data_IF_997688445598
#
_entry.id   IF_997688445598
#
_cell.length_a   1.000
_cell.length_b   1.000
_cell.length_c   1.000
_cell.angle_alpha   90.00
_cell.angle_beta   90.00
_cell.angle_gamma   90.00
#
_symmetry.space_group_name_H-M   'P 1'
#
loop_
_entity.id
_entity.type
_entity.pdbx_description
1 polymer ?
#
# COMPACT_ATOMS: atom_id res chain seq x y z
N UNK A 1 -5.23 -5.65 -18.98
CA UNK A 1 -5.09 -5.50 -18.10
C UNK A 1 -5.60 -4.35 -17.12
N UNK A 2 -6.64 -3.46 -16.29
CA UNK A 2 -6.51 -2.60 -15.68
C UNK A 2 -6.07 -2.47 -14.34
N UNK A 3 -5.10 -2.27 -13.65
CA UNK A 3 -4.22 -2.11 -12.41
C UNK A 3 -5.01 -0.59 -12.03
N UNK A 4 -5.77 -0.67 -10.64
CA UNK A 4 -6.04 0.34 -9.80
C UNK A 4 -4.85 0.59 -8.58
N UNK A 5 -4.24 1.16 -8.74
CA UNK A 5 -2.44 1.67 -7.85
C UNK A 5 -3.26 2.41 -6.75
N UNK A 6 -3.84 1.73 -5.25
CA UNK A 6 -3.50 2.44 -4.13
C UNK A 6 -2.84 3.20 -3.16
N UNK A 7 -2.17 4.57 -3.11
CA UNK A 7 -1.27 5.11 -2.07
C UNK A 7 -1.76 5.89 -1.32
N UNK A 8 -0.87 5.94 -0.46
CA UNK A 8 -0.97 6.89 0.66
C UNK A 8 -0.52 6.65 1.85
N UNK A 9 0.23 7.59 2.66
CA UNK A 9 0.54 7.60 3.99
C UNK A 9 -0.20 6.29 5.08
N UNK A 10 0.94 5.75 6.01
CA UNK A 10 0.38 5.32 6.96
C UNK A 10 -0.91 6.01 7.94
N UNK A 11 -1.84 5.13 7.84
CA UNK A 11 -2.84 5.73 8.38
C UNK A 11 -3.92 6.56 7.63
N UNK A 12 -3.32 6.94 6.46
CA UNK A 12 -4.49 7.62 5.73
C UNK A 12 -6.14 6.96 4.95
N UNK A 13 -6.06 5.94 5.50
CA UNK A 13 -6.97 5.02 5.16
C UNK A 13 -7.48 4.61 3.66
N UNK A 14 -6.23 4.39 2.84
CA UNK A 14 -6.07 3.80 1.75
C UNK A 14 -6.88 2.94 2.05
N UNK A 15 -6.03 1.69 2.76
CA UNK A 15 -7.02 0.14 2.77
C UNK A 15 -8.44 -0.24 2.67
N UNK A 16 -9.37 0.90 3.02
CA UNK A 16 -10.62 1.07 3.09
C UNK A 16 -10.80 1.93 1.58
N UNK A 17 -10.12 2.54 1.24
CA UNK A 17 -10.82 2.78 -0.09
C UNK A 17 -10.32 1.55 -1.30
N UNK A 18 -9.38 1.38 -1.34
CA UNK A 18 -8.88 0.18 -2.14
C UNK A 18 -9.53 -0.71 -1.59
N UNK A 19 -10.46 -1.25 -0.98
CA UNK A 19 -11.44 -1.99 -0.71
C UNK A 19 -12.44 -1.74 -1.37
N UNK A 20 -13.12 -0.78 -1.12
CA UNK A 20 -14.33 0.01 -2.11
C UNK A 20 -14.27 -0.16 -3.31
N UNK A 21 -13.20 0.52 -3.97
CA UNK A 21 -13.02 0.34 -5.06
C UNK A 21 -13.14 -0.83 -5.58
N UNK A 22 -12.51 -1.94 -5.10
CA UNK A 22 -12.07 -3.53 -5.58
C UNK A 22 -13.62 -4.00 -5.79
N UNK A 23 -14.52 -3.54 -4.46
CA UNK A 23 -16.00 -3.76 -4.73
C UNK A 23 -16.76 -3.47 -5.56
N UNK A 24 -16.48 -2.32 -6.06
CA UNK A 24 -17.50 -1.32 -6.96
C UNK A 24 -16.94 -2.17 -8.41
N UNK A 25 -15.96 -2.28 -8.51
CA UNK A 25 -15.06 -2.80 -9.64
C UNK A 25 -15.36 -4.50 -9.64
N UNK A 26 -15.65 -5.06 -8.98
CA UNK A 26 -15.67 -6.55 -9.37
C UNK A 26 -14.47 -6.66 -9.50
N UNK A 27 -13.34 -6.24 -9.09
CA UNK A 27 -11.78 -6.56 -9.18
C UNK A 27 -11.26 -7.08 -7.83
N UNK A 28 -10.40 -8.42 -8.03
CA UNK A 28 -9.57 -8.65 -6.79
C UNK A 28 -8.44 -7.62 -6.78
N UNK A 29 -8.24 -7.66 -4.83
CA UNK A 29 -7.71 -7.26 -4.22
C UNK A 29 -6.46 -7.59 -3.97
N UNK A 30 -5.29 -7.08 -4.30
CA UNK A 30 -3.99 -7.52 -3.83
C UNK A 30 -3.73 -6.78 -3.02
N UNK A 31 -2.65 -6.66 -1.75
CA UNK A 31 -2.07 -6.10 -0.85
C UNK A 31 -0.53 -6.42 -0.52
N UNK A 32 0.42 -5.06 -1.37
CA UNK A 32 1.53 -5.22 -1.16
C UNK A 32 2.06 -6.00 0.00
N UNK A 33 1.76 -5.47 1.53
CA UNK A 33 1.74 -6.08 2.55
C UNK A 33 1.86 -7.66 3.24
N UNK A 34 0.84 -7.91 2.24
CA UNK A 34 0.25 -9.28 2.57
C UNK A 34 1.39 -10.36 1.62
N UNK A 35 1.90 -10.35 0.75
CA UNK A 35 2.96 -10.69 -0.16
C UNK A 35 4.57 -10.57 0.62
N UNK A 36 4.47 -9.17 1.08
CA UNK A 36 5.57 -9.52 1.72
C UNK A 36 5.62 -10.61 3.49
N UNK A 37 4.39 -10.38 4.32
CA UNK A 37 3.98 -11.56 4.93
C UNK A 37 3.93 -12.89 4.30
N UNK A 38 3.69 -13.26 3.50
CA UNK A 38 3.74 -14.64 2.93
C UNK A 38 5.05 -15.17 2.95
N UNK A 39 5.83 -14.07 2.49
CA UNK A 39 7.43 -13.98 2.15
C UNK A 39 7.92 -14.53 3.28
N UNK A 40 8.15 -13.41 4.30
CA UNK A 40 8.32 -13.92 6.10
C UNK A 40 7.96 -15.48 6.31
N UNK A 41 6.59 -15.99 6.19
CA UNK A 41 6.11 -17.30 6.51
C UNK A 41 7.09 -18.47 6.04
N UNK A 42 7.59 -18.12 4.28
CA UNK A 42 7.73 -18.78 3.78
C UNK A 42 9.03 -19.35 3.78
N UNK A 43 9.31 -18.05 4.38
CA UNK A 43 11.16 -18.34 5.29
C UNK A 43 11.37 -19.04 6.14
N UNK A 44 10.05 -19.39 7.01
CA UNK A 44 9.80 -19.73 8.43
C UNK A 44 10.72 -18.97 9.58
N UNK A 45 9.98 -17.47 9.02
CA UNK A 45 10.29 -16.55 10.36
C UNK A 45 8.77 -16.52 11.05
N UNK A 46 9.39 -15.68 12.21
CA UNK A 46 8.27 -15.49 13.09
C UNK A 46 7.12 -13.88 12.28
N UNK A 47 6.14 -13.87 12.07
CA UNK A 47 5.53 -12.62 11.63
C UNK A 47 5.25 -11.57 12.69
N UNK A 48 6.81 -10.98 13.00
CA UNK A 48 7.51 -9.72 13.51
C UNK A 48 7.03 -8.66 12.76
N UNK A 49 6.91 -7.28 13.13
CA UNK A 49 7.22 -6.36 12.49
C UNK A 49 8.45 -6.55 11.88
N UNK A 50 9.56 -6.77 12.50
CA UNK A 50 11.25 -6.61 12.29
C UNK A 50 11.53 -7.11 11.25
N UNK A 51 10.54 -8.80 11.26
CA UNK A 51 10.82 -9.22 10.06
C UNK A 51 10.32 -9.29 8.83
N UNK A 52 9.07 -8.30 8.95
CA UNK A 52 8.66 -8.02 7.94
C UNK A 52 8.93 -7.11 7.21
N UNK A 53 9.59 -6.17 7.16
CA UNK A 53 10.72 -4.75 7.52
C UNK A 53 12.16 -5.10 6.82
N UNK A 54 12.38 -6.52 7.43
CA UNK A 54 13.92 -6.87 7.02
C UNK A 54 13.96 -7.86 5.74
N UNK A 55 12.79 -8.71 5.69
CA UNK A 55 12.21 -9.46 4.45
C UNK A 55 12.10 -8.25 2.90
N UNK A 56 11.05 -7.43 3.73
CA UNK A 56 11.13 -6.14 2.28
C UNK A 56 12.08 -5.36 1.88
N UNK A 57 13.24 -5.00 2.67
CA UNK A 57 14.81 -4.93 2.41
C UNK A 57 15.22 -5.59 1.56
N UNK A 58 15.62 -6.74 1.78
CA UNK A 58 16.19 -7.83 1.39
C UNK A 58 15.56 -7.87 0.08
N UNK A 59 14.45 -7.85 0.11
CA UNK A 59 13.92 -8.19 -1.61
C UNK A 59 14.53 -7.42 -2.51
N UNK A 60 14.14 -5.61 -1.68
CA UNK A 60 14.51 -4.51 -2.25
C UNK A 60 15.74 -4.72 -3.01
N UNK A 61 16.89 -4.65 -2.39
CA UNK A 61 18.08 -5.17 -2.38
C UNK A 61 18.72 -5.91 -3.36
N UNK A 62 18.13 -7.02 -3.36
CA UNK A 62 18.27 -8.48 -3.98
C UNK A 62 17.63 -8.37 -5.46
N UNK A 63 16.57 -8.05 -5.60
CA UNK A 63 15.80 -7.71 -6.93
C UNK A 63 15.04 -6.30 -7.75
N UNK A 64 15.98 -4.99 -6.92
CA UNK A 64 15.52 -3.62 -7.19
C UNK A 64 14.17 -3.31 -6.25
N UNK A 65 14.28 -1.76 -6.67
CA UNK A 65 12.89 -1.02 -6.02
C UNK A 65 11.71 -1.60 -6.25
N UNK A 66 11.70 -2.20 -7.38
CA UNK A 66 10.39 -2.84 -7.25
C UNK A 66 10.11 -4.33 -7.13
N UNK A 67 10.77 -4.70 -6.33
CA UNK A 67 10.82 -6.27 -5.89
C UNK A 67 9.17 -6.66 -5.63
N UNK A 68 8.79 -6.24 -4.72
CA UNK A 68 6.99 -6.52 -3.66
C UNK A 68 6.22 -6.34 -5.28
N UNK A 69 6.52 -5.20 -5.57
CA UNK A 69 5.35 -5.36 -6.91
C UNK A 69 6.14 -6.69 -8.09
N UNK A 70 6.60 -7.18 -8.33
CA UNK A 70 7.17 -8.54 -8.80
C UNK A 70 6.35 -9.00 -8.44
N UNK A 71 6.16 -9.36 -7.26
CA UNK A 71 5.49 -10.11 -6.54
C UNK A 71 3.96 -10.69 -6.27
N UNK A 72 3.62 -9.11 -6.87
CA UNK A 72 2.09 -8.97 -6.80
C UNK A 72 1.54 -9.24 -8.48
N UNK A 73 2.57 -8.78 -9.59
CA UNK A 73 2.42 -9.34 -10.91
C UNK A 73 2.51 -10.70 -10.83
N UNK A 74 2.73 -11.65 -10.53
CA UNK A 74 3.32 -12.61 -10.93
C UNK A 74 1.80 -13.59 -9.77
N UNK A 75 0.88 -13.27 -8.96
CA UNK A 75 -0.06 -13.28 -8.23
C UNK A 75 -0.97 -12.91 -9.11
N UNK A 76 -0.82 -11.97 -9.72
CA UNK A 76 -1.95 -10.74 -11.12
C UNK A 76 -2.02 -11.76 -11.72
N UNK A 77 -1.23 -12.35 -12.25
CA UNK A 77 -1.20 -13.08 -13.80
C UNK A 77 -1.56 -14.40 -13.85
N UNK A 78 -2.23 -14.76 -12.45
CA UNK A 78 -2.45 -15.94 -12.44
C UNK A 78 -3.78 -15.99 -11.97
N UNK A 79 -4.25 -14.65 -11.97
CA UNK A 79 -5.87 -14.16 -11.68
C UNK A 79 -6.95 -14.35 -13.24
N UNK A 80 -7.63 -15.00 -13.26
CA UNK A 80 -8.59 -14.37 -14.63
C UNK A 80 -9.50 -13.43 -14.24
N UNK A 81 -8.63 -12.53 -14.84
CA UNK A 81 -9.48 -11.14 -14.10
C UNK A 81 -9.18 -9.98 -15.44
N UNK A 82 -10.44 -9.26 -15.70
CA UNK A 82 -9.73 -7.81 -16.35
C UNK A 82 -8.94 -7.29 -15.77
N UNK A 83 -8.68 -6.62 -14.31
CA UNK A 83 -8.26 -5.68 -13.50
C UNK A 83 -7.90 -6.60 -12.49
N UNK A 84 -7.33 -5.85 -11.17
CA UNK A 84 -7.31 -5.96 -10.22
C UNK A 84 -6.86 -4.43 -9.43
N UNK A 85 -6.96 -3.87 -8.28
CA UNK A 85 -6.59 -3.20 -7.15
C UNK A 85 -5.55 -3.68 -6.62
N UNK A 86 -4.63 -2.82 -6.20
CA UNK A 86 -3.31 -3.17 -5.40
C UNK A 86 -3.19 -1.95 -4.18
N UNK A 87 -3.23 -2.55 -3.51
CA UNK A 87 -2.72 -1.61 -1.66
C UNK A 87 -1.98 -1.55 -1.55
N UNK A 88 -1.33 -0.22 -1.29
CA UNK A 88 -0.06 -0.06 -0.57
C UNK A 88 1.12 0.15 -1.69
N UNK A 89 1.04 0.63 -3.03
CA UNK A 89 2.43 1.07 -3.63
C UNK A 89 2.70 2.41 -2.57
N UNK A 90 4.27 1.83 -2.92
CA UNK A 90 4.93 3.51 -2.35
C UNK A 90 6.12 3.89 -3.05
N UNK A 91 6.29 3.48 -4.51
CA UNK A 91 7.17 3.91 -5.60
C UNK A 91 7.10 4.21 -6.72
N UNK A 92 7.86 4.30 -7.87
CA UNK A 92 7.05 5.08 -9.03
C UNK A 92 8.13 3.71 -9.51
N UNK A 93 8.76 2.87 -9.13
CA UNK A 93 10.00 2.00 -9.81
C UNK A 93 8.34 0.29 -9.21
N UNK A 94 7.65 0.75 -8.31
CA UNK A 94 6.60 -0.55 -8.34
C UNK A 94 5.30 -0.01 -9.31
N UNK A 95 5.32 0.82 -9.04
CA UNK A 95 4.54 1.46 -10.45
C UNK A 95 4.93 0.91 -12.04
N UNK A 96 6.02 1.49 -12.03
CA UNK A 96 6.58 0.40 -13.67
C UNK A 96 6.46 -1.02 -13.43
N UNK A 97 7.08 -1.73 -12.20
CA UNK A 97 6.21 -2.88 -12.63
C UNK A 97 4.83 -3.36 -12.97
N UNK A 98 4.12 -2.62 -12.04
CA UNK A 98 2.68 -2.98 -12.31
C UNK A 98 1.98 -2.34 -13.95
N UNK A 99 2.83 -1.50 -14.60
CA UNK A 99 2.56 -1.40 -15.72
C UNK A 99 2.57 -2.68 -16.49
N UNK A 100 3.29 -3.61 -16.26
CA UNK A 100 3.57 -4.61 -17.27
C UNK A 100 2.36 -5.54 -17.26
N UNK A 101 1.46 -5.43 -16.21
CA UNK A 101 -0.03 -5.94 -16.46
C UNK A 101 -0.93 -5.19 -16.99
N UNK A 102 -0.46 -4.17 -17.46
CA UNK A 102 -1.30 -3.15 -18.58
C UNK A 102 -1.35 -1.82 -17.99
N UNK A 103 -2.34 -0.95 -18.34
CA UNK A 103 -3.02 0.65 -17.76
C UNK A 103 -2.97 1.00 -16.58
N UNK A 104 -1.98 1.53 -15.64
CA UNK A 104 -2.29 2.06 -14.04
C UNK A 104 -2.59 3.06 -13.99
N UNK A 105 -3.85 3.22 -12.80
CA UNK A 105 -4.72 4.26 -12.71
C UNK A 105 -3.94 4.32 -10.98
N UNK A 106 -3.44 5.70 -10.75
CA UNK A 106 -2.67 6.04 -9.32
C UNK A 106 -3.68 6.53 -8.67
N UNK A 107 -4.44 6.24 -7.58
CA UNK A 107 -5.54 6.51 -6.38
C UNK A 107 -5.02 7.01 -5.05
N UNK A 108 -4.28 8.41 -4.97
CA UNK A 108 -3.88 8.79 -3.56
C UNK A 108 -4.74 9.09 -2.39
N UNK A 109 -4.86 8.78 -1.50
CA UNK A 109 -5.35 8.43 -0.48
C UNK A 109 -4.52 10.16 0.78
N UNK A 110 -4.61 10.83 0.75
CA UNK A 110 -4.37 11.94 1.94
C UNK A 110 -4.90 12.03 2.90
N UNK A 111 -4.28 12.39 4.15
CA UNK A 111 -4.77 12.49 5.71
C UNK A 111 -3.73 13.59 6.20
N UNK A 112 -4.21 14.21 7.00
CA UNK A 112 -3.35 15.33 7.65
C UNK A 112 -1.94 14.13 8.57
N UNK A 113 -1.30 14.54 9.12
CA UNK A 113 -0.41 13.60 10.00
C UNK A 113 -0.98 13.68 11.26
N UNK A 114 -1.40 14.45 11.89
CA UNK A 114 -2.32 14.10 12.93
C UNK A 114 -3.33 13.73 12.96
N UNK A 115 -4.52 13.82 12.13
CA UNK A 115 -5.43 12.91 11.90
C UNK A 115 -4.89 11.38 11.83
N UNK A 116 -4.11 10.98 11.42
CA UNK A 116 -3.07 9.19 10.93
C UNK A 116 -2.49 9.45 12.14
N UNK A 117 -1.95 9.84 12.74
CA UNK A 117 -1.63 9.21 14.02
C UNK A 117 -2.12 8.96 15.22
N UNK A 118 -3.40 10.03 15.11
CA UNK A 118 -4.46 9.61 15.78
C UNK A 118 -5.36 8.51 15.98
N UNK A 119 -5.79 8.42 14.77
CA UNK A 119 -6.07 6.52 13.98
C UNK A 119 -5.14 5.65 13.92
N UNK A 120 -3.87 5.78 13.77
CA UNK A 120 -2.76 4.46 14.18
C UNK A 120 -2.96 4.22 15.66
N UNK A 121 -3.01 5.15 16.86
CA UNK A 121 -2.70 4.64 18.26
C UNK A 121 -4.15 4.04 18.77
N UNK A 122 -5.43 4.86 17.92
CA UNK A 122 -6.58 4.27 18.68
C UNK A 122 -6.81 2.92 18.10
N UNK A 123 -6.44 2.67 16.39
CA UNK A 123 -6.89 1.02 16.33
C UNK A 123 -6.13 0.11 16.59
N UNK A 124 -5.23 0.48 17.58
CA UNK A 124 -4.52 -0.56 18.27
C UNK A 124 -3.74 -1.62 17.39
N UNK A 125 -3.10 -1.91 15.93
CA UNK A 125 -2.66 -3.17 15.58
C UNK A 125 -1.52 -3.78 15.55
N UNK A 126 -1.62 -5.01 15.69
CA UNK A 126 -0.13 -5.16 15.73
C UNK A 126 0.94 -4.56 14.52
N UNK A 127 1.47 -3.78 15.12
CA UNK A 127 2.86 -3.15 14.17
C UNK A 127 2.10 -2.06 13.77
N UNK A 128 1.20 -1.44 14.61
CA UNK A 128 1.37 0.15 14.71
C UNK A 128 2.14 0.66 15.67
N UNK A 129 2.34 2.11 15.17
CA UNK A 129 2.85 2.94 16.38
C UNK A 129 2.82 2.84 17.67
N UNK A 130 3.44 3.01 18.37
CA UNK A 130 3.41 3.22 20.29
C UNK A 130 3.57 4.86 20.33
N UNK A 131 3.96 5.72 19.99
CA UNK A 131 4.20 6.80 20.12
C UNK A 131 4.65 8.05 18.77
N UNK A 132 4.54 9.12 19.37
CA UNK A 132 5.03 10.08 17.94
C UNK A 132 6.55 10.28 17.09
N UNK A 133 7.59 9.49 18.05
CA UNK A 133 8.64 9.65 17.29
C UNK A 133 8.78 8.44 16.71
N UNK A 134 7.95 7.11 16.42
CA UNK A 134 7.56 5.54 16.07
C UNK A 134 6.71 6.46 14.67
N UNK A 135 6.27 7.41 15.12
CA UNK A 135 5.22 7.79 13.48
C UNK A 135 6.26 8.35 12.81
N UNK A 136 7.04 9.29 13.09
CA UNK A 136 7.60 10.08 12.33
C UNK A 136 8.71 9.38 11.66
N UNK A 137 9.58 8.30 12.51
CA UNK A 137 10.23 7.33 11.75
C UNK A 137 9.73 6.33 10.73
N UNK A 138 8.51 5.92 10.63
CA UNK A 138 7.70 5.31 9.72
C UNK A 138 7.27 6.09 8.49
N UNK A 139 7.08 7.19 8.86
CA UNK A 139 6.94 8.38 7.72
C UNK A 139 7.81 8.51 6.95
N UNK A 140 8.81 8.95 7.76
CA UNK A 140 10.32 8.79 6.58
C UNK A 140 10.83 8.09 6.29
N UNK A 141 10.80 6.68 6.88
CA UNK A 141 11.10 5.40 5.44
C UNK A 141 10.00 5.57 4.35
N UNK A 142 8.72 5.68 4.66
CA UNK A 142 8.16 5.68 3.68
C UNK A 142 8.40 6.90 2.31
N UNK A 143 8.33 7.97 3.06
CA UNK A 143 8.90 8.79 2.12
C UNK A 143 10.09 8.75 1.59
N UNK A 144 11.55 8.03 2.24
CA UNK A 144 12.52 7.62 1.66
C UNK A 144 12.33 6.46 0.28
N UNK A 145 11.48 6.17 0.35
CA UNK A 145 10.95 5.09 -0.61
C UNK A 145 10.00 6.08 -1.41
N UNK A 146 10.17 6.63 -1.61
CA UNK A 146 9.64 7.62 -3.02
C UNK A 146 7.79 7.67 -3.15
N UNK A 147 7.34 7.93 -2.06
CA UNK A 147 5.48 7.61 -1.66
C UNK A 147 5.29 9.01 -1.96
N UNK A 148 5.69 9.71 -1.71
CA UNK A 148 6.07 10.85 -1.84
C UNK A 148 5.51 11.41 -3.36
N UNK A 149 6.41 10.82 -4.43
CA UNK A 149 6.37 11.20 -5.86
C UNK A 149 5.23 10.55 -6.52
N UNK A 150 4.74 9.22 -5.64
CA UNK A 150 3.49 8.50 -6.16
C UNK A 150 2.49 9.25 -5.75
N UNK A 151 2.40 9.98 -4.79
CA UNK A 151 0.85 10.47 -4.67
C UNK A 151 0.98 11.77 -5.39
N UNK A 152 2.20 12.26 -5.58
CA UNK A 152 2.43 13.56 -6.18
C UNK A 152 1.83 13.38 -8.08
N UNK A 153 2.01 12.56 -8.39
CA UNK A 153 2.11 11.62 -9.99
C UNK A 153 0.32 11.22 -9.61
N UNK A 154 -0.60 11.14 -9.14
CA UNK A 154 -1.63 10.32 -8.45
C UNK A 154 -2.32 10.60 -9.44
N UNK A 155 -3.29 10.21 -10.21
CA UNK A 155 -4.42 10.37 -11.47
C UNK A 155 -5.60 10.81 -10.73
N UNK A 156 -5.89 10.37 -9.79
CA UNK A 156 -7.01 10.85 -8.19
C UNK A 156 -6.53 11.07 -7.13
N UNK A 157 -7.17 12.06 -6.73
CA UNK A 157 -7.11 12.19 -4.79
C UNK A 157 -8.02 12.21 -4.07
N UNK A 158 -7.91 11.32 -3.31
CA UNK A 158 -9.18 11.05 -2.05
C UNK A 158 -8.10 12.12 -0.87
N UNK A 159 -8.82 12.89 -0.32
CA UNK A 159 -8.61 13.66 0.59
C UNK A 159 -9.78 13.34 1.98
N UNK A 160 -9.07 12.32 3.02
CA UNK A 160 -9.51 11.66 4.36
C UNK A 160 -9.29 12.59 5.41
N UNK A 161 -10.22 13.50 5.45
CA UNK A 161 -9.92 14.02 7.24
C UNK A 161 -11.46 14.46 7.52
N UNK A 162 -12.85 13.91 6.99
CA UNK A 162 -13.70 13.78 8.03
C UNK A 162 -14.14 12.53 8.06
N UNK A 163 -15.46 12.06 8.11
CA UNK A 163 -15.79 10.53 8.55
C UNK A 163 -15.83 9.63 7.58
N UNK A 164 -16.06 8.16 8.34
CA UNK A 164 -15.51 7.00 7.29
C UNK A 164 -16.62 6.65 6.09
N UNK A 165 -17.63 7.48 6.22
CA UNK A 165 -18.84 7.30 5.54
C UNK A 165 -18.50 8.20 4.14
N UNK A 166 -18.09 9.42 4.00
CA UNK A 166 -17.42 10.31 3.61
C UNK A 166 -16.60 9.67 2.39
N UNK A 167 -15.65 9.17 3.59
CA UNK A 167 -14.30 8.00 2.53
C UNK A 167 -15.00 7.44 1.56
N UNK A 168 -16.02 6.59 1.87
CA UNK A 168 -16.60 5.16 1.24
C UNK A 168 -17.51 5.64 0.41
N UNK A 169 -17.87 7.09 0.46
CA UNK A 169 -18.65 8.19 -0.78
C UNK A 169 -18.10 8.34 -1.75
N UNK A 170 -16.77 9.13 -1.54
CA UNK A 170 -16.18 9.21 -2.77
C UNK A 170 -14.82 8.36 -3.15
N UNK A 171 -14.66 6.67 -2.69
CA UNK A 171 -14.05 5.77 -3.28
C UNK A 171 -14.95 5.42 -4.02
#
# INVERSE_FOLDING_TARGET
>A
MIVVAVTGMPGSGKSTVARVIARRLGYPLLVMGDVVREEVARRGLELTVHNIEEVARRLRELRGPGAIAELIVEKARALNTQGVVVDGVRSLDEVKVLSSLGRVYIVAVHSPPNLRFQRMISRRREGDVSGSEEFRFRDEANLRLGIGDVIALADYMIVNNSTLEKLVEEA
#
